data_IF_585850035668
#
_entry.id   IF_585850035668
#
_cell.length_a   1.000
_cell.length_b   1.000
_cell.length_c   1.000
_cell.angle_alpha   90.00
_cell.angle_beta   90.00
_cell.angle_gamma   90.00
#
_symmetry.space_group_name_H-M   'P 1'
#
loop_
_entity.id
_entity.type
_entity.pdbx_description
1 polymer ?
#
# COMPACT_ATOMS: atom_id res chain seq x y z
N UNK A 1 42.53 26.62 -36.55
CA UNK A 1 42.35 26.89 -35.13
C UNK A 1 41.30 26.00 -35.13
N UNK A 2 41.26 25.44 -34.04
CA UNK A 2 40.05 24.61 -34.15
C UNK A 2 40.34 23.70 -32.49
N UNK A 3 40.05 24.41 -31.61
CA UNK A 3 40.13 24.09 -29.96
C UNK A 3 39.03 22.73 -29.47
N UNK A 4 40.10 21.87 -29.49
CA UNK A 4 39.07 20.71 -28.94
C UNK A 4 38.89 20.83 -27.32
N UNK A 5 37.56 21.10 -26.90
CA UNK A 5 37.22 20.98 -25.73
C UNK A 5 37.01 19.88 -25.12
N UNK A 6 38.00 19.19 -24.66
CA UNK A 6 38.48 18.22 -24.07
C UNK A 6 37.43 18.04 -22.38
N UNK A 7 36.45 17.51 -22.43
CA UNK A 7 35.40 17.67 -20.96
C UNK A 7 36.58 16.50 -19.38
N UNK A 8 37.30 17.27 -19.15
CA UNK A 8 37.91 16.10 -17.71
C UNK A 8 36.58 15.74 -16.75
N UNK A 9 36.11 14.91 -17.35
CA UNK A 9 35.64 14.03 -16.40
C UNK A 9 36.72 13.53 -15.07
N UNK A 10 36.16 14.24 -13.60
CA UNK A 10 36.73 14.07 -12.26
C UNK A 10 36.89 12.54 -11.80
N UNK A 11 38.27 12.32 -11.71
CA UNK A 11 38.52 11.06 -10.69
C UNK A 11 38.25 11.20 -9.37
N UNK A 12 37.68 12.59 -8.81
CA UNK A 12 36.97 12.19 -7.80
C UNK A 12 36.48 11.97 -6.87
N UNK A 13 35.17 11.95 -8.05
CA UNK A 13 34.10 11.00 -7.09
C UNK A 13 34.13 9.32 -7.21
N UNK A 14 34.87 8.95 -8.02
CA UNK A 14 35.21 7.31 -7.58
C UNK A 14 36.00 6.78 -5.97
N UNK A 15 37.09 7.69 -6.10
CA UNK A 15 37.82 7.93 -4.96
C UNK A 15 36.97 8.03 -3.38
N UNK A 16 35.88 9.29 -3.67
CA UNK A 16 35.11 9.71 -2.14
C UNK A 16 33.89 8.30 -2.16
N UNK A 17 33.40 7.58 -2.63
CA UNK A 17 32.58 6.67 -2.73
C UNK A 17 33.38 5.43 -1.73
N UNK A 18 34.55 5.15 -2.19
CA UNK A 18 35.63 4.74 -1.34
C UNK A 18 36.02 4.52 0.16
N UNK A 19 35.94 6.22 0.12
CA UNK A 19 36.06 6.49 1.58
C UNK A 19 35.16 6.16 2.71
N UNK A 20 33.72 5.85 2.07
CA UNK A 20 32.33 6.21 3.42
C UNK A 20 32.41 4.55 3.74
N UNK A 21 32.39 3.27 2.73
CA UNK A 21 32.31 1.82 2.84
C UNK A 21 33.30 1.53 3.92
N UNK A 22 34.75 2.17 3.85
CA UNK A 22 35.58 1.90 4.41
C UNK A 22 35.63 2.16 6.31
N UNK A 23 34.84 2.87 6.30
CA UNK A 23 34.99 3.46 7.66
C UNK A 23 34.30 2.30 8.93
N UNK A 24 34.97 2.44 10.10
CA UNK A 24 35.11 1.84 11.21
C UNK A 24 33.63 1.58 11.36
N UNK A 25 32.57 -0.09 11.87
CA UNK A 25 31.72 0.01 12.04
C UNK A 25 30.86 0.53 12.69
N UNK A 26 31.79 0.83 13.97
CA UNK A 26 31.13 1.25 15.44
C UNK A 26 30.81 3.14 14.44
N UNK A 27 31.19 3.57 13.68
CA UNK A 27 31.45 5.34 13.00
C UNK A 27 29.89 5.19 12.30
N UNK A 28 30.10 4.04 11.39
CA UNK A 28 28.65 3.60 10.81
C UNK A 28 27.44 3.77 12.07
N UNK A 29 27.16 2.84 12.82
CA UNK A 29 26.72 2.70 13.46
C UNK A 29 25.90 3.77 13.95
N UNK A 30 27.13 4.74 15.02
CA UNK A 30 26.64 5.79 15.09
C UNK A 30 25.61 6.78 14.45
N UNK A 31 26.39 6.71 13.15
CA UNK A 31 25.60 7.94 11.68
C UNK A 31 24.55 7.06 11.20
N UNK A 32 24.28 6.10 11.53
CA UNK A 32 22.62 5.51 11.29
C UNK A 32 21.86 5.75 12.61
N UNK A 33 22.09 5.93 13.68
CA UNK A 33 22.12 6.20 14.52
C UNK A 33 21.24 7.45 14.72
N UNK A 34 21.82 8.60 14.32
CA UNK A 34 22.00 9.98 13.86
C UNK A 34 21.00 9.94 12.76
N UNK A 35 20.25 9.20 11.96
CA UNK A 35 19.57 9.85 10.63
C UNK A 35 18.30 9.14 10.75
N UNK A 36 16.98 9.64 10.16
CA UNK A 36 15.96 9.46 10.36
C UNK A 36 15.60 8.04 9.46
N UNK A 37 14.42 7.41 9.64
CA UNK A 37 13.97 5.86 8.77
C UNK A 37 14.65 6.53 7.40
N UNK A 38 13.88 6.83 6.89
CA UNK A 38 14.05 7.23 5.40
C UNK A 38 15.79 7.67 4.89
N UNK A 39 16.21 8.19 5.80
CA UNK A 39 17.59 8.38 5.18
C UNK A 39 18.47 6.84 5.62
N UNK A 40 18.17 6.36 6.36
CA UNK A 40 18.98 4.81 7.23
C UNK A 40 18.62 4.13 5.88
N UNK A 41 17.28 4.08 5.31
CA UNK A 41 16.98 3.52 4.16
C UNK A 41 17.64 3.47 3.16
N UNK A 42 17.68 4.93 2.25
CA UNK A 42 18.23 5.22 2.09
C UNK A 42 19.93 4.44 1.46
N UNK A 43 20.71 4.85 2.59
CA UNK A 43 22.30 4.59 3.25
C UNK A 43 22.35 3.13 2.85
N UNK A 44 21.52 2.51 3.82
CA UNK A 44 21.44 1.24 3.16
C UNK A 44 21.18 0.44 1.96
N UNK A 45 20.85 1.40 1.17
CA UNK A 45 20.66 0.93 -0.68
C UNK A 45 22.27 1.76 -1.66
N UNK A 46 23.28 1.81 -0.58
CA UNK A 46 23.76 2.71 -0.97
C UNK A 46 25.08 1.49 -1.79
N UNK A 47 25.94 1.07 -0.43
CA UNK A 47 26.88 -0.19 -0.43
C UNK A 47 26.33 -1.55 0.11
N UNK A 48 27.08 -2.48 0.12
CA UNK A 48 26.66 -3.65 0.86
C UNK A 48 27.25 -3.65 2.40
N UNK A 49 28.43 -2.86 2.72
CA UNK A 49 28.98 -2.58 4.25
C UNK A 49 27.85 -1.50 5.06
N UNK A 50 27.53 -0.50 4.26
CA UNK A 50 26.38 -0.03 5.19
C UNK A 50 24.70 -0.77 5.49
N UNK A 51 24.59 -1.40 3.83
CA UNK A 51 23.40 -2.44 4.44
C UNK A 51 23.34 -3.49 5.14
N UNK A 52 24.73 -4.21 5.25
CA UNK A 52 25.26 -5.08 6.72
C UNK A 52 24.89 -4.23 7.98
N UNK A 53 25.90 -3.52 8.28
CA UNK A 53 25.81 -2.40 9.38
C UNK A 53 23.88 -2.06 9.53
N UNK A 54 23.55 -1.72 8.79
CA UNK A 54 21.98 -1.67 8.87
C UNK A 54 21.28 -2.81 9.17
N UNK A 55 21.12 -4.33 9.30
CA UNK A 55 20.94 -5.37 9.23
C UNK A 55 21.14 -6.13 10.63
N UNK A 56 22.92 -5.90 10.89
CA UNK A 56 23.03 -5.57 12.37
C UNK A 56 22.50 -5.22 13.11
N UNK A 57 22.39 -3.93 13.28
CA UNK A 57 21.70 -3.02 14.60
C UNK A 57 20.20 -3.03 14.11
N UNK A 58 19.44 -4.49 13.86
CA UNK A 58 17.97 -4.59 13.31
C UNK A 58 17.47 -3.27 12.74
N UNK A 59 18.24 -2.29 12.43
CA UNK A 59 17.25 -1.42 11.97
C UNK A 59 16.80 -1.58 10.77
N UNK A 60 16.76 -2.53 9.92
CA UNK A 60 16.39 -2.89 8.97
C UNK A 60 14.93 -4.07 8.91
N UNK A 61 15.54 -4.17 10.27
CA UNK A 61 14.17 -5.56 11.03
C UNK A 61 13.06 -4.57 11.57
N UNK A 62 13.57 -3.02 12.43
CA UNK A 62 12.11 -2.49 12.90
C UNK A 62 11.84 -1.63 11.78
N UNK A 63 12.75 -1.28 10.37
CA UNK A 63 12.19 -0.92 8.81
C UNK A 63 11.24 -2.00 8.74
N UNK A 64 10.98 -2.82 8.93
CA UNK A 64 10.93 -4.22 8.25
C UNK A 64 9.06 -3.78 8.30
N UNK A 65 8.59 -4.01 6.95
CA UNK A 65 6.99 -3.60 6.40
C UNK A 65 6.51 -4.49 7.33
N UNK A 66 5.05 -4.32 7.81
CA UNK A 66 4.17 -2.64 7.58
C UNK A 66 4.61 -2.17 8.58
N UNK A 67 4.46 -1.17 7.87
CA UNK A 67 4.42 0.16 8.64
C UNK A 67 2.71 1.09 9.03
N UNK A 68 2.43 1.13 9.83
CA UNK A 68 1.04 1.77 9.88
C UNK A 68 1.14 3.84 9.92
N UNK A 69 0.37 4.29 8.67
CA UNK A 69 0.12 5.45 8.67
C UNK A 69 -0.91 5.90 9.56
N UNK A 70 -1.36 6.84 10.57
CA UNK A 70 -2.03 7.26 11.38
C UNK A 70 -2.41 8.64 11.25
N UNK A 71 -3.64 9.47 11.22
CA UNK A 71 -4.18 10.60 11.09
C UNK A 71 -5.67 10.67 12.40
N UNK A 72 -5.11 11.40 12.76
CA UNK A 72 -6.85 12.10 13.51
C UNK A 72 -7.68 12.97 12.52
N UNK A 73 -9.11 12.76 12.89
CA UNK A 73 -9.97 13.71 11.69
C UNK A 73 -9.87 14.81 11.84
N UNK A 74 -9.72 15.48 13.41
CA UNK A 74 -9.48 16.73 13.86
C UNK A 74 -8.25 17.83 13.19
N UNK A 75 -7.05 17.25 13.63
CA UNK A 75 -6.25 18.36 12.93
C UNK A 75 -5.41 18.03 11.39
N UNK A 76 -5.84 16.85 10.68
CA UNK A 76 -5.22 16.32 9.64
C UNK A 76 -4.00 15.79 9.49
N UNK A 77 -3.33 15.78 10.81
CA UNK A 77 -1.59 15.52 11.19
C UNK A 77 -1.51 14.34 10.70
N UNK A 78 -1.13 13.65 9.34
CA UNK A 78 -0.30 12.63 9.65
C UNK A 78 0.80 12.05 9.99
N UNK A 79 1.08 10.74 11.04
CA UNK A 79 2.19 10.26 11.84
C UNK A 79 2.43 9.08 11.09
N UNK A 80 3.97 8.75 11.25
CA UNK A 80 3.98 7.21 11.19
C UNK A 80 4.37 6.49 12.19
N UNK A 81 3.49 5.29 12.55
CA UNK A 81 3.75 4.96 14.08
C UNK A 81 4.31 3.42 13.22
N UNK A 82 5.40 2.68 14.63
CA UNK A 82 5.88 1.22 13.91
C UNK A 82 5.49 1.03 15.25
N UNK A 83 5.11 -0.24 15.00
CA UNK A 83 3.79 -1.42 15.35
C UNK A 83 4.95 -2.16 16.98
N UNK A 84 5.97 -1.24 16.85
CA UNK A 84 6.47 -1.30 17.97
C UNK A 84 6.51 -0.46 19.21
N UNK A 85 5.30 0.01 18.63
CA UNK A 85 5.03 1.87 19.93
C UNK A 85 5.55 2.95 19.82
N UNK A 86 6.97 2.94 19.25
CA UNK A 86 7.61 4.15 18.74
C UNK A 86 7.39 4.94 17.88
N UNK A 87 6.77 6.34 18.09
CA UNK A 87 6.29 6.99 16.91
C UNK A 87 7.46 7.26 16.42
N UNK A 88 7.42 7.19 15.15
CA UNK A 88 8.21 7.56 14.04
C UNK A 88 8.19 9.06 13.63
N UNK A 89 8.15 10.07 14.40
CA UNK A 89 8.24 11.32 14.59
C UNK A 89 8.93 11.99 13.36
N UNK A 90 10.35 11.46 12.98
CA UNK A 90 11.37 11.60 12.33
C UNK A 90 11.18 12.11 10.77
N UNK A 91 9.80 11.60 10.35
CA UNK A 91 9.65 11.59 8.81
C UNK A 91 9.16 13.07 8.17
N UNK A 92 9.96 13.99 8.12
CA UNK A 92 9.51 15.31 7.49
C UNK A 92 8.63 15.66 6.11
N UNK A 93 8.54 15.13 5.82
CA UNK A 93 7.42 14.97 4.84
C UNK A 93 6.30 15.64 5.58
N UNK A 94 5.40 14.65 6.52
CA UNK A 94 4.03 14.81 7.00
C UNK A 94 3.70 15.93 7.63
N UNK A 95 5.23 16.52 7.74
CA UNK A 95 4.37 18.00 8.16
C UNK A 95 3.80 18.52 7.02
N UNK A 96 4.17 18.70 5.82
CA UNK A 96 3.41 19.30 3.90
C UNK A 96 2.14 18.72 3.89
N UNK A 97 1.95 17.82 4.58
CA UNK A 97 0.65 17.16 4.13
C UNK A 97 -0.58 18.04 4.27
N UNK A 98 -0.20 18.87 5.52
CA UNK A 98 -1.51 19.78 5.68
C UNK A 98 -2.38 19.97 4.89
N UNK A 99 -4.01 19.70 5.20
CA UNK A 99 -4.94 19.44 4.67
C UNK A 99 -4.61 18.47 3.00
N UNK A 100 -3.82 17.44 3.28
CA UNK A 100 -4.06 16.67 2.33
C UNK A 100 -4.73 15.45 2.98
N UNK A 101 -5.48 14.67 2.16
CA UNK A 101 -6.37 13.53 2.54
C UNK A 101 -5.57 12.46 1.88
N UNK A 102 -5.18 11.23 3.07
CA UNK A 102 -4.50 10.21 2.46
C UNK A 102 -6.07 8.86 1.83
N UNK A 103 -5.56 9.33 0.99
CA UNK A 103 -7.02 8.17 -0.01
C UNK A 103 -6.77 6.81 0.28
N UNK A 104 -5.66 5.97 0.65
CA UNK A 104 -5.36 4.42 0.71
C UNK A 104 -3.27 4.33 0.54
N UNK A 105 -2.75 3.22 0.18
CA UNK A 105 -1.29 3.06 -0.32
C UNK A 105 -1.83 1.79 -1.43
N UNK A 106 -0.76 2.01 -2.58
CA UNK A 106 -0.78 0.45 -3.27
C UNK A 106 0.28 0.86 -3.96
N UNK A 107 1.02 -0.85 -3.63
CA UNK A 107 2.56 -1.09 -4.50
C UNK A 107 3.82 0.10 -4.09
N UNK A 108 3.48 0.39 -2.69
CA UNK A 108 4.59 1.07 -1.98
C UNK A 108 4.23 2.49 -2.46
N UNK A 109 3.21 3.14 -2.56
CA UNK A 109 2.65 4.60 -2.86
C UNK A 109 1.92 4.46 -2.16
N UNK A 110 2.11 5.90 -1.83
CA UNK A 110 0.78 6.45 -0.67
C UNK A 110 -0.04 7.24 -2.06
N UNK A 111 -1.12 7.10 -1.67
CA UNK A 111 -2.47 7.80 -2.47
C UNK A 111 -3.13 8.99 -2.08
N UNK A 112 -2.84 10.31 -2.11
CA UNK A 112 -2.94 11.79 -1.39
C UNK A 112 -3.94 12.35 -2.50
N UNK A 113 -5.08 12.86 -1.84
CA UNK A 113 -6.00 13.74 -2.15
C UNK A 113 -6.09 15.29 -1.68
N UNK A 114 -6.22 16.60 -2.63
CA UNK A 114 -6.61 17.88 -1.94
C UNK A 114 -7.10 18.00 -2.80
N UNK A 115 -8.30 18.75 -1.81
CA UNK A 115 -9.43 19.43 -2.61
C UNK A 115 -8.69 20.79 -3.35
N UNK A 116 -8.99 21.00 -4.73
CA UNK A 116 -8.86 22.09 -5.19
C UNK A 116 -10.37 23.17 -4.78
N UNK A 117 -9.96 24.56 -4.62
CA UNK A 117 -11.58 25.38 -4.01
C UNK A 117 -11.66 25.76 -5.32
N UNK A 118 -10.96 25.67 -6.73
CA UNK A 118 -11.92 26.37 -7.68
C UNK A 118 -12.66 25.23 -8.87
N UNK A 119 -12.41 24.06 -8.92
CA UNK A 119 -12.91 23.02 -10.05
C UNK A 119 -13.69 21.86 -9.53
N UNK A 120 -13.74 22.12 -8.06
CA UNK A 120 -15.07 20.76 -7.62
C UNK A 120 -14.77 19.73 -7.73
N UNK A 121 -13.45 19.15 -8.06
CA UNK A 121 -12.48 17.66 -8.45
C UNK A 121 -11.75 17.72 -7.10
N UNK A 122 -11.59 16.50 -6.82
CA UNK A 122 -10.03 16.08 -6.21
C UNK A 122 -8.41 16.03 -7.38
N UNK A 123 -7.71 16.94 -6.71
CA UNK A 123 -6.30 16.51 -7.50
C UNK A 123 -5.61 15.25 -6.38
N UNK A 124 -5.27 14.59 -7.09
CA UNK A 124 -4.59 13.28 -6.67
C UNK A 124 -3.43 13.05 -7.00
N UNK A 125 -2.50 12.71 -6.31
CA UNK A 125 -1.15 11.73 -6.38
C UNK A 125 -0.54 11.27 -5.80
N UNK A 126 0.31 10.32 -6.28
CA UNK A 126 0.95 9.43 -5.46
C UNK A 126 2.22 9.67 -5.15
N UNK A 127 2.31 9.60 -3.64
CA UNK A 127 3.72 10.12 -2.95
C UNK A 127 4.39 8.80 -2.75
N UNK A 128 6.00 8.68 -3.03
CA UNK A 128 6.46 7.73 -2.14
C UNK A 128 7.20 8.29 -1.23
N UNK A 129 7.00 7.46 0.20
CA UNK A 129 7.49 8.05 1.44
C UNK A 129 8.74 8.15 1.31
N UNK A 130 9.57 7.21 0.67
CA UNK A 130 11.17 6.92 1.27
C UNK A 130 11.74 8.05 0.67
N UNK A 131 11.52 8.27 -1.22
CA UNK A 131 12.17 9.33 -1.74
C UNK A 131 11.41 10.78 -1.73
N UNK A 132 10.34 10.78 -1.25
CA UNK A 132 9.29 12.02 -1.85
C UNK A 132 8.71 12.27 -3.38
N UNK A 133 8.77 11.53 -3.80
CA UNK A 133 8.82 11.70 -5.17
C UNK A 133 7.32 11.86 -5.49
N UNK A 134 7.12 12.20 -6.60
CA UNK A 134 5.64 12.89 -6.68
C UNK A 134 4.98 12.64 -7.79
N UNK A 135 4.02 11.66 -8.22
CA UNK A 135 3.66 11.28 -9.93
C UNK A 135 2.11 11.97 -9.44
N UNK A 136 1.54 13.20 -10.51
CA UNK A 136 0.50 13.94 -10.85
C UNK A 136 -0.58 12.74 -11.20
N UNK A 137 -1.64 12.80 -10.58
CA UNK A 137 -3.32 11.84 -11.21
C UNK A 137 -4.31 12.99 -11.47
N UNK A 138 -4.45 12.65 -12.78
CA UNK A 138 -6.07 13.75 -13.45
C UNK A 138 -6.68 12.79 -12.96
N UNK A 139 -8.23 13.12 -12.12
CA UNK A 139 -9.48 12.59 -11.99
C UNK A 139 -10.32 13.77 -11.77
N UNK A 140 -11.32 13.04 -11.88
CA UNK A 140 -12.58 13.62 -11.79
C UNK A 140 -13.65 13.83 -10.76
N UNK A 141 -12.76 13.01 -9.77
CA UNK A 141 -13.78 12.45 -8.74
C UNK A 141 -14.63 14.14 -7.79
N UNK A 142 -15.03 14.31 -7.00
CA UNK A 142 -15.74 14.58 -5.63
C UNK A 142 -15.11 14.07 -4.63
N UNK A 143 -15.33 12.98 -4.56
CA UNK A 143 -14.53 12.08 -3.45
C UNK A 143 -14.23 10.80 -3.89
N UNK A 144 -12.86 10.33 -3.11
CA UNK A 144 -12.38 8.81 -3.10
C UNK A 144 -12.57 8.49 -2.11
N UNK A 145 -13.01 7.02 -1.94
CA UNK A 145 -12.57 6.18 -1.26
C UNK A 145 -11.81 5.22 -1.07
N UNK A 146 -11.56 4.50 -2.24
CA UNK A 146 -10.39 3.95 -2.10
C UNK A 146 -9.78 4.22 -3.76
N UNK A 147 -8.39 3.67 -3.99
CA UNK A 147 -7.35 3.50 -5.04
C UNK A 147 -6.15 2.52 -5.21
N UNK A 148 -6.22 1.86 -6.11
CA UNK A 148 -4.72 0.90 -6.84
C UNK A 148 -4.48 1.09 -7.81
N UNK A 149 -3.02 0.60 -7.74
CA UNK A 149 -1.87 0.33 -8.84
C UNK A 149 -1.96 -0.70 -9.33
N UNK A 150 -1.70 -0.90 -10.85
CA UNK A 150 -1.25 -2.30 -11.37
C UNK A 150 -0.12 -2.71 -11.16
N UNK A 151 0.92 -1.63 -11.47
CA UNK A 151 1.93 -1.78 -11.10
C UNK A 151 2.74 -0.15 -10.48
N UNK A 152 4.14 0.09 -10.19
CA UNK A 152 4.93 0.53 -9.94
C UNK A 152 4.68 1.92 -11.09
N UNK A 153 4.11 3.22 -10.22
CA UNK A 153 4.25 4.35 -11.00
C UNK A 153 5.41 4.54 -11.76
N UNK A 154 6.62 4.39 -11.75
CA UNK A 154 7.66 4.60 -11.79
C UNK A 154 7.65 3.42 -13.35
N UNK A 155 7.10 2.94 -13.90
CA UNK A 155 6.85 2.16 -15.06
C UNK A 155 6.45 3.30 -16.31
N UNK A 156 6.13 2.35 -17.24
CA UNK A 156 5.54 3.34 -18.57
C UNK A 156 4.31 3.04 -18.52
N UNK A 157 3.55 2.21 -18.15
CA UNK A 157 2.54 1.40 -18.55
C UNK A 157 1.45 1.27 -17.41
N UNK A 158 1.79 1.62 -16.39
CA UNK A 158 0.86 1.51 -15.32
C UNK A 158 -0.23 1.89 -15.43
N UNK A 159 -1.56 1.09 -14.41
CA UNK A 159 -2.97 1.95 -14.34
C UNK A 159 -2.91 2.35 -13.28
N UNK A 160 -3.79 3.49 -13.12
CA UNK A 160 -4.65 3.57 -11.72
C UNK A 160 -5.97 3.51 -11.92
N UNK A 161 -6.50 2.54 -10.78
CA UNK A 161 -8.26 2.38 -10.55
C UNK A 161 -8.52 3.03 -8.97
N UNK A 162 -9.76 3.55 -8.90
CA UNK A 162 -10.55 4.16 -7.87
C UNK A 162 -11.74 4.24 -8.13
N UNK A 163 -12.36 3.92 -6.73
CA UNK A 163 -13.59 4.15 -6.29
C UNK A 163 -13.89 5.60 -5.66
N UNK A 164 -15.03 6.33 -6.34
CA UNK A 164 -15.10 7.21 -5.87
C UNK A 164 -16.88 7.63 -6.17
N UNK A 165 -17.02 9.10 -5.72
CA UNK A 165 -18.02 9.69 -6.53
C UNK A 165 -17.81 10.80 -7.28
N UNK A 166 -18.41 11.01 -8.49
CA UNK A 166 -18.36 12.24 -9.46
C UNK A 166 -19.34 13.49 -9.15
N UNK A 167 -19.78 14.00 -9.77
CA UNK A 167 -20.94 15.11 -9.51
C UNK A 167 -22.01 14.80 -9.73
N UNK A 168 -22.22 13.62 -10.69
CA UNK A 168 -23.23 13.05 -11.41
C UNK A 168 -23.88 11.82 -10.72
N UNK A 169 -22.73 11.09 -10.48
CA UNK A 169 -23.32 9.55 -9.86
C UNK A 169 -22.82 9.13 -8.64
N UNK A 170 -23.39 8.63 -7.87
CA UNK A 170 -23.02 8.06 -6.91
C UNK A 170 -22.10 6.98 -6.20
N UNK A 171 -20.74 6.84 -6.15
CA UNK A 171 -19.87 5.57 -6.49
C UNK A 171 -19.73 5.00 -7.11
N UNK A 172 -19.02 4.86 -8.10
CA UNK A 172 -18.09 3.99 -9.49
C UNK A 172 -16.82 4.09 -9.03
N UNK A 173 -16.41 3.37 -10.09
CA UNK A 173 -14.90 2.75 -10.50
C UNK A 173 -14.37 3.33 -11.75
N UNK A 174 -13.77 4.54 -11.61
CA UNK A 174 -12.88 5.22 -12.84
C UNK A 174 -11.34 4.65 -12.63
N UNK A 175 -11.00 4.60 -14.22
CA UNK A 175 -9.77 4.08 -14.06
C UNK A 175 -9.39 4.92 -14.87
N UNK A 176 -7.79 5.16 -15.09
CA UNK A 176 -6.98 6.34 -15.70
C UNK A 176 -5.76 5.19 -15.94
N UNK A 177 -5.54 5.13 -17.15
CA UNK A 177 -4.12 4.97 -18.22
C UNK A 177 -3.09 5.80 -17.87
N UNK A 178 -2.25 5.69 -17.13
CA UNK A 178 -1.07 6.90 -17.36
C UNK A 178 0.26 6.75 -18.10
N UNK A 179 0.06 6.82 -19.57
CA UNK A 179 1.25 7.95 -20.51
C UNK A 179 0.08 8.50 -21.30
N UNK A 180 -1.13 8.81 -22.08
CA UNK A 180 -2.22 9.22 -22.59
C UNK A 180 -3.12 9.84 -21.68
N UNK A 181 -3.35 9.75 -20.69
CA UNK A 181 -4.23 10.62 -19.49
C UNK A 181 -5.62 9.93 -19.92
N UNK A 182 -5.80 9.06 -20.67
CA UNK A 182 -7.15 8.65 -21.34
C UNK A 182 -7.67 7.56 -19.57
N UNK A 183 -9.10 8.46 -19.62
CA UNK A 183 -9.70 7.74 -18.52
C UNK A 183 -11.05 6.85 -18.93
N UNK A 184 -11.57 6.03 -18.76
CA UNK A 184 -12.68 5.02 -18.66
C UNK A 184 -13.22 4.74 -17.38
N UNK A 185 -15.04 4.55 -17.24
CA UNK A 185 -15.53 4.42 -16.38
C UNK A 185 -15.91 2.64 -16.18
N UNK A 186 -15.72 1.71 -14.94
CA UNK A 186 -16.77 0.33 -15.23
C UNK A 186 -17.75 0.89 -14.06
N UNK A 187 -18.76 0.38 -14.76
CA UNK A 187 -20.15 0.20 -14.37
C UNK A 187 -19.70 -1.02 -13.22
N UNK A 188 -19.98 -0.87 -11.53
CA UNK A 188 -20.13 -2.00 -10.59
C UNK A 188 -21.29 -1.85 -10.09
N UNK A 189 -22.09 -2.09 -9.85
CA UNK A 189 -22.96 -1.99 -8.46
C UNK A 189 -22.34 -1.62 -7.32
N UNK A 190 -22.84 -0.56 -6.38
CA UNK A 190 -22.29 0.11 -5.45
C UNK A 190 -20.58 -0.85 -5.31
N UNK A 191 -19.57 -0.29 -5.58
CA UNK A 191 -18.16 -1.09 -5.40
C UNK A 191 -18.05 -0.80 -4.08
N UNK A 192 -17.33 -1.89 -3.08
CA UNK A 192 -16.63 -1.30 -1.61
C UNK A 192 -15.38 -1.47 -1.54
N UNK A 193 -14.74 -1.86 -2.86
CA UNK A 193 -13.27 -2.42 -2.70
C UNK A 193 -12.65 -2.87 -4.04
N UNK A 194 -11.44 -2.63 -4.39
CA UNK A 194 -11.06 -2.84 -5.35
C UNK A 194 -9.10 -3.67 -5.37
N UNK A 195 -9.10 -3.97 -6.61
CA UNK A 195 -7.51 -4.47 -6.15
C UNK A 195 -6.95 -5.07 -7.45
N UNK A 196 -5.68 -5.24 -7.80
CA UNK A 196 -5.05 -5.68 -8.91
C UNK A 196 -4.14 -7.14 -8.50
N UNK A 197 -4.11 -7.88 -9.44
CA UNK A 197 -3.55 -8.68 -9.24
C UNK A 197 -3.22 -9.42 -10.98
N UNK A 198 -2.35 -9.52 -11.08
CA UNK A 198 -1.72 -11.07 -11.91
C UNK A 198 -2.43 -10.15 -13.66
N UNK A 199 -2.53 -8.80 -13.70
CA UNK A 199 -3.13 -8.18 -15.14
C UNK A 199 -4.55 -7.90 -14.82
N UNK A 200 -5.11 -8.42 -14.00
CA UNK A 200 -6.57 -8.06 -13.51
C UNK A 200 -7.18 -7.27 -12.65
N UNK A 201 -8.04 -6.35 -12.77
CA UNK A 201 -8.89 -5.70 -11.89
C UNK A 201 -9.66 -6.64 -11.05
N UNK A 202 -9.74 -6.60 -9.71
CA UNK A 202 -10.83 -7.07 -8.90
C UNK A 202 -12.40 -6.28 -8.42
N UNK A 203 -13.00 -6.15 -8.71
CA UNK A 203 -14.04 -5.04 -7.79
C UNK A 203 -15.17 -5.63 -7.33
N UNK A 204 -14.78 -5.59 -5.75
CA UNK A 204 -16.10 -6.21 -4.61
C UNK A 204 -17.05 -5.22 -4.71
N UNK A 205 -18.34 -5.97 -4.42
CA UNK A 205 -19.49 -4.77 -4.26
C UNK A 205 -20.16 -5.28 -3.39
N UNK A 206 -21.08 -4.16 -2.77
CA UNK A 206 -21.97 -4.63 -1.47
C UNK A 206 -22.36 -5.30 -1.70
N UNK A 207 -22.84 -6.29 -2.79
CA UNK A 207 -24.31 -7.51 -3.05
C UNK A 207 -23.04 -8.62 -3.06
N UNK A 208 -21.75 -8.94 -2.64
CA UNK A 208 -20.59 -9.59 -2.33
C UNK A 208 -20.65 -10.77 -3.33
N UNK A 209 -20.56 -9.57 -4.67
CA UNK A 209 -19.95 -10.18 -5.59
C UNK A 209 -18.33 -9.45 -6.39
N UNK A 210 -17.88 -10.47 -6.81
CA UNK A 210 -16.51 -9.62 -6.92
C UNK A 210 -16.32 -9.92 -8.70
N UNK A 211 -16.66 -8.71 -9.31
CA UNK A 211 -16.38 -8.36 -10.84
C UNK A 211 -14.75 -8.64 -11.48
N UNK A 212 -14.83 -9.24 -12.09
CA UNK A 212 -13.19 -9.14 -12.44
C UNK A 212 -13.50 -8.86 -13.64
N UNK A 213 -12.37 -7.48 -14.04
CA UNK A 213 -11.95 -7.24 -15.29
C UNK A 213 -10.54 -7.56 -15.59
N UNK A 214 -9.82 -7.70 -17.34
CA UNK A 214 -9.17 -8.65 -18.16
C UNK A 214 -8.60 -7.17 -18.72
N UNK A 215 -7.40 -6.76 -19.09
CA UNK A 215 -6.87 -5.64 -19.49
C UNK A 215 -6.26 -6.48 -20.60
N UNK A 216 -6.57 -5.76 -21.95
CA UNK A 216 -5.60 -5.87 -23.53
C UNK A 216 -6.87 -5.19 -24.49
N UNK A 217 -6.38 -4.50 -25.21
CA UNK A 217 -5.57 -3.21 -24.37
C UNK A 217 -6.83 -2.34 -23.87
N UNK A 218 -8.17 -2.83 -23.94
CA UNK A 218 -9.51 -2.59 -22.98
C UNK A 218 -10.26 -3.37 -22.66
N UNK A 219 -10.79 -2.82 -21.13
CA UNK A 219 -11.52 -3.29 -19.63
C UNK A 219 -12.67 -4.51 -20.42
N UNK A 220 -12.47 -5.95 -20.59
CA UNK A 220 -13.28 -6.86 -20.34
C UNK A 220 -13.65 -6.91 -19.42
N UNK A 221 -15.02 -7.19 -19.04
CA UNK A 221 -15.31 -8.72 -17.94
C UNK A 221 -15.18 -9.74 -18.42
N UNK A 222 -14.70 -10.16 -17.35
CA UNK A 222 -14.46 -11.48 -17.60
C UNK A 222 -15.29 -12.89 -16.51
N UNK A 223 -15.44 -12.19 -15.54
CA UNK A 223 -16.57 -13.04 -15.04
C UNK A 223 -17.31 -12.34 -13.38
N UNK A 224 -17.96 -12.62 -12.89
CA UNK A 224 -18.98 -12.37 -12.15
C UNK A 224 -18.78 -13.84 -10.60
N UNK A 225 -17.95 -13.24 -9.97
CA UNK A 225 -17.50 -14.44 -8.75
C UNK A 225 -19.04 -14.21 -7.46
N UNK A 226 -19.83 -15.32 -7.24
CA UNK A 226 -20.84 -14.75 -6.28
C UNK A 226 -20.27 -15.32 -4.78
N UNK A 227 -20.09 -15.01 -3.88
CA UNK A 227 -19.39 -15.54 -2.69
C UNK A 227 -20.59 -16.15 -1.73
N UNK A 228 -20.12 -17.62 -1.07
CA UNK A 228 -21.40 -17.96 -0.03
C UNK A 228 -21.46 -17.30 1.33
N UNK A 229 -21.47 -16.38 1.29
CA UNK A 229 -22.15 -15.48 2.94
C UNK A 229 -23.56 -15.70 2.36
N UNK A 230 -24.06 -16.65 3.84
CA UNK A 230 -25.40 -16.66 3.79
C UNK A 230 -26.49 -15.69 3.90
N UNK A 231 -27.29 -15.99 3.64
CA UNK A 231 -28.52 -14.74 4.02
C UNK A 231 -29.14 -14.52 5.41
N UNK A 232 -27.60 -14.22 6.32
CA UNK A 232 -28.15 -14.64 7.63
C UNK A 232 -28.23 -12.76 7.65
N UNK A 233 -29.43 -12.20 7.48
CA UNK A 233 -30.00 -10.75 7.60
C UNK A 233 -29.46 -9.83 9.50
N UNK A 234 -28.72 -10.66 9.95
CA UNK A 234 -28.44 -9.81 11.35
C UNK A 234 -27.07 -9.38 11.04
N UNK A 235 -26.10 -9.26 10.59
CA UNK A 235 -25.24 -8.69 10.32
C UNK A 235 -24.74 -7.61 9.44
N UNK A 236 -24.25 -6.71 9.06
CA UNK A 236 -23.62 -5.49 7.99
C UNK A 236 -22.00 -6.56 8.33
N UNK A 237 -21.85 -6.84 7.24
CA UNK A 237 -19.99 -7.19 6.38
C UNK A 237 -19.75 -6.00 6.21
N UNK A 238 -18.74 -5.87 6.31
CA UNK A 238 -17.53 -4.91 5.15
C UNK A 238 -16.53 -6.31 5.05
N UNK A 239 -15.76 -5.65 3.75
CA UNK A 239 -14.97 -6.91 2.77
C UNK A 239 -13.86 -5.82 2.58
N UNK A 240 -12.63 -6.78 2.34
CA UNK A 240 -11.75 -6.05 1.93
C UNK A 240 -11.00 -7.70 0.77
N UNK A 241 -10.25 -7.24 0.21
CA UNK A 241 -9.11 -8.14 -1.76
C UNK A 241 -8.00 -7.77 -0.63
N UNK A 242 -7.18 -8.85 -0.93
CA UNK A 242 -6.17 -9.24 -0.59
C UNK A 242 -4.86 -10.23 -1.25
N UNK A 243 -4.07 -10.19 -1.64
CA UNK A 243 -3.38 -11.05 -2.19
C UNK A 243 -2.54 -12.39 -1.73
N UNK A 244 -2.28 -13.08 -1.38
CA UNK A 244 -1.58 -13.80 -0.26
C UNK A 244 -1.29 -14.76 -1.25
N UNK A 245 0.43 -15.42 -1.77
CA UNK A 245 1.22 -15.97 -2.24
C UNK A 245 0.90 -16.50 -3.79
N UNK A 246 0.35 -15.26 -4.42
CA UNK A 246 -0.19 -15.46 -5.98
C UNK A 246 -1.67 -15.21 -5.63
N UNK A 247 -2.30 -16.03 -4.48
CA UNK A 247 -4.06 -15.81 -4.63
C UNK A 247 -4.56 -15.05 -3.95
N UNK A 248 -5.71 -14.74 -4.86
CA UNK A 248 -6.47 -13.51 -4.60
C UNK A 248 -7.65 -14.23 -3.25
N UNK A 249 -7.55 -13.20 -2.13
CA UNK A 249 -8.48 -13.67 -0.97
C UNK A 249 -9.45 -11.86 -1.28
N UNK A 250 -10.66 -12.57 0.05
CA UNK A 250 -11.38 -11.90 0.46
C UNK A 250 -11.38 -12.02 1.79
N UNK A 251 -11.33 -10.75 2.56
CA UNK A 251 -11.54 -10.87 3.95
C UNK A 251 -12.79 -9.86 4.45
N UNK A 252 -13.62 -10.92 4.66
CA UNK A 252 -15.46 -10.18 5.09
C UNK A 252 -15.35 -10.85 6.44
N UNK A 253 -15.58 -9.62 7.10
CA UNK A 253 -15.60 -9.35 8.66
C UNK A 253 -17.03 -8.15 9.12
N UNK A 254 -18.05 -9.20 9.47
CA UNK A 254 -19.29 -8.46 10.09
C UNK A 254 -19.32 -8.24 11.76
N UNK A 255 -20.04 -7.32 12.16
CA UNK A 255 -20.28 -7.38 13.83
C UNK A 255 -21.42 -8.21 14.15
N UNK A 256 -21.72 -8.72 14.48
CA UNK A 256 -22.93 -9.56 15.02
C UNK A 256 -23.27 -8.75 15.87
N UNK A 257 -25.05 -8.63 16.18
CA UNK A 257 -25.46 -7.44 17.23
C UNK A 257 -25.07 -7.98 18.82
N UNK A 258 -24.63 -9.47 18.49
CA UNK A 258 -24.41 -9.73 20.32
C UNK A 258 -22.73 -9.48 20.54
N UNK A 259 -22.07 -8.71 19.62
CA UNK A 259 -21.11 -7.85 19.24
C UNK A 259 -19.91 -8.97 19.46
N UNK A 260 -20.32 -10.35 18.86
CA UNK A 260 -19.20 -11.08 18.25
C UNK A 260 -18.85 -11.02 16.90
N UNK A 261 -17.62 -10.79 16.68
CA UNK A 261 -17.08 -10.65 14.87
C UNK A 261 -17.76 -12.06 14.62
N UNK A 262 -18.20 -11.68 13.39
CA UNK A 262 -17.79 -12.91 12.68
C UNK A 262 -17.14 -12.63 11.23
N UNK A 263 -15.56 -13.46 10.91
CA UNK A 263 -14.86 -13.19 9.75
C UNK A 263 -14.27 -14.52 9.54
N UNK A 264 -15.23 -14.42 8.02
CA UNK A 264 -15.12 -15.27 6.81
C UNK A 264 -13.89 -15.11 6.08
N UNK A 265 -12.45 -16.06 5.32
CA UNK A 265 -11.71 -15.82 4.80
C UNK A 265 -12.18 -16.68 3.24
N UNK A 266 -11.94 -16.12 2.37
CA UNK A 266 -12.73 -16.82 0.67
C UNK A 266 -11.61 -16.67 -0.26
N UNK A 267 -10.75 -17.73 -0.67
CA UNK A 267 -10.29 -17.61 -1.66
C UNK A 267 -10.99 -17.67 -2.97
N UNK A 268 -10.28 -16.58 -3.87
CA UNK A 268 -11.30 -16.86 -5.46
C UNK A 268 -10.94 -17.73 -5.81
N UNK A 269 -11.47 -18.47 -7.05
CA UNK A 269 -11.18 -19.21 -7.97
C UNK A 269 -10.37 -18.39 -9.10
N UNK A 270 -9.44 -19.00 -10.00
CA UNK A 270 -8.54 -18.92 -10.43
C UNK A 270 -9.26 -18.28 -11.89
N UNK A 271 -10.94 -19.26 -12.56
CA UNK A 271 -11.69 -19.13 -13.31
C UNK A 271 -12.98 -19.15 -12.66
N UNK A 272 -13.68 -18.95 -13.81
CA UNK A 272 -15.09 -18.39 -13.53
C UNK A 272 -15.91 -19.50 -12.60
N UNK A 273 -15.53 -21.16 -13.48
CA UNK A 273 -16.38 -22.37 -13.22
C UNK A 273 -15.05 -22.91 -11.40
N UNK A 274 -14.72 -22.51 -10.90
CA UNK A 274 -13.95 -22.75 -9.63
C UNK A 274 -14.10 -22.30 -8.66
N UNK A 275 -14.31 -23.19 -7.42
CA UNK A 275 -15.39 -23.33 -6.45
C UNK A 275 -14.77 -22.36 -5.57
N UNK A 276 -15.26 -21.43 -5.15
CA UNK A 276 -15.09 -20.12 -3.76
C UNK A 276 -14.77 -21.13 -2.81
N UNK A 277 -13.36 -21.40 -1.93
CA UNK A 277 -12.99 -22.07 -1.54
C UNK A 277 -12.90 -21.34 0.66
N UNK A 278 -13.33 -21.30 1.36
CA UNK A 278 -13.06 -20.59 2.65
C UNK A 278 -12.03 -21.01 3.37
N UNK A 279 -10.71 -20.49 3.38
CA UNK A 279 -9.43 -20.80 3.87
C UNK A 279 -9.79 -20.21 5.52
N UNK A 280 -9.18 -20.98 6.18
CA UNK A 280 -9.14 -21.65 7.84
C UNK A 280 -7.48 -21.17 8.07
N UNK A 281 -6.80 -20.67 7.55
CA UNK A 281 -5.21 -20.43 7.45
C UNK A 281 -4.59 -20.15 6.42
N UNK A 282 -4.02 -18.92 7.00
CA UNK A 282 -3.25 -18.28 6.42
C UNK A 282 -1.61 -18.66 5.58
N UNK A 283 -1.82 -20.34 5.63
CA UNK A 283 -0.48 -20.82 5.59
C UNK A 283 0.82 -20.21 6.85
N UNK A 284 0.55 -19.50 8.16
CA UNK A 284 1.72 -19.42 9.06
C UNK A 284 2.02 -17.66 8.24
N UNK A 285 1.64 -17.37 7.45
CA UNK A 285 1.42 -15.37 7.44
C UNK A 285 0.70 -14.63 7.57
N UNK A 286 0.78 -13.69 7.71
CA UNK A 286 -0.11 -12.14 8.88
C UNK A 286 -0.62 -11.32 7.35
N UNK A 287 -1.49 -11.36 7.67
CA UNK A 287 -2.36 -10.34 7.14
C UNK A 287 -2.52 -8.78 7.70
N UNK A 288 -2.83 -7.51 6.34
CA UNK A 288 -2.73 -6.55 7.50
C UNK A 288 -4.01 -5.68 6.03
N UNK A 289 -4.66 -5.71 7.25
CA UNK A 289 -6.24 -4.92 6.34
C UNK A 289 -6.06 -3.20 7.13
N UNK A 290 -6.98 -2.70 5.94
CA UNK A 290 -6.90 -0.91 6.29
C UNK A 290 -8.48 -0.43 5.54
N UNK A 291 -9.00 0.34 6.39
CA UNK A 291 -10.08 0.66 5.42
C UNK A 291 -10.10 1.60 3.90
N UNK A 292 -8.78 2.31 3.76
CA UNK A 292 -8.66 2.78 2.23
C UNK A 292 -7.45 2.01 1.23
N UNK A 293 -6.62 1.05 2.06
CA UNK A 293 -5.50 0.87 1.27
C UNK A 293 -5.31 -0.52 0.44
N UNK A 294 -4.56 -1.04 0.29
CA UNK A 294 -4.11 -2.40 -0.58
C UNK A 294 -4.29 -3.11 0.86
N UNK A 295 -4.40 -4.30 0.75
CA UNK A 295 -4.20 -4.93 2.32
C UNK A 295 -2.71 -6.09 1.90
N UNK A 296 -1.82 -5.73 3.14
CA UNK A 296 -0.90 -5.87 3.11
C UNK A 296 -0.64 -7.63 3.88
N UNK A 297 0.41 -8.78 2.97
CA UNK A 297 0.68 -9.63 3.36
C UNK A 297 1.99 -9.75 4.04
N UNK A 298 2.37 -10.59 5.46
CA UNK A 298 3.95 -10.68 5.38
C UNK A 298 4.19 -12.10 6.25
N UNK A 299 5.51 -12.88 5.53
CA UNK A 299 5.84 -13.70 5.92
C UNK A 299 6.96 -13.71 7.07
N UNK A 300 6.82 -14.16 8.09
CA UNK A 300 7.83 -14.76 9.41
C UNK A 300 8.09 -13.43 9.75
N UNK A 301 6.97 -12.80 10.79
CA UNK A 301 7.48 -11.40 10.82
C UNK A 301 7.30 -11.49 12.70
N UNK A 302 7.14 -10.19 13.74
CA UNK A 302 7.17 -10.65 15.10
C UNK A 302 5.69 -10.75 15.25
N UNK A 303 4.82 -10.63 14.06
CA UNK A 303 3.36 -11.02 14.32
C UNK A 303 3.07 -12.60 14.69
N UNK A 304 1.90 -12.20 15.04
CA UNK A 304 1.19 -14.03 14.89
C UNK A 304 0.93 -14.24 13.56
N UNK A 305 1.78 -15.23 13.55
CA UNK A 305 1.19 -16.88 12.43
C UNK A 305 0.02 -16.99 12.28
N UNK A 306 -0.82 -16.42 11.11
CA UNK A 306 -2.64 -16.76 10.83
C UNK A 306 -3.60 -15.84 11.52
N UNK A 307 -2.51 -14.90 11.55
CA UNK A 307 -3.35 -13.59 12.33
C UNK A 307 -3.62 -12.54 10.77
N UNK A 308 -4.82 -11.85 11.24
CA UNK A 308 -5.31 -10.63 10.76
C UNK A 308 -5.60 -9.53 11.56
N UNK A 309 -4.81 -8.55 10.74
CA UNK A 309 -4.71 -6.99 11.92
C UNK A 309 -5.28 -6.11 10.93
N UNK A 310 -5.86 -5.14 11.62
CA UNK A 310 -6.83 -3.64 11.11
C UNK A 310 -8.05 -3.34 12.03
N UNK A 311 -8.37 -4.28 12.34
CA UNK A 311 -9.68 -3.77 12.73
C UNK A 311 -9.96 -2.94 13.66
N UNK A 312 -10.48 -1.57 13.22
CA UNK A 312 -11.02 -0.93 14.19
C UNK A 312 -12.62 -0.35 14.44
N UNK A 313 -12.93 -0.58 15.51
CA UNK A 313 -14.22 -0.09 16.00
C UNK A 313 -14.25 0.83 15.88
N UNK A 314 -15.81 2.04 15.27
CA UNK A 314 -16.06 3.21 15.74
C UNK A 314 -16.45 3.79 16.63
N UNK A 315 -16.09 2.85 17.92
CA UNK A 315 -16.14 3.39 19.40
C UNK A 315 -14.91 2.76 20.02
N UNK A 316 -14.22 2.15 19.47
CA UNK A 316 -13.04 1.28 20.36
C UNK A 316 -11.82 2.45 20.06
N UNK A 317 -11.00 2.79 21.04
CA UNK A 317 -9.55 3.70 20.83
C UNK A 317 -8.95 2.48 20.79
N UNK A 318 -8.42 1.26 20.29
CA UNK A 318 -7.44 0.14 20.24
C UNK A 318 -8.20 -0.80 18.77
N UNK A 319 -7.09 -0.73 18.26
CA UNK A 319 -6.38 -1.77 16.90
C UNK A 319 -7.29 -3.30 17.55
N UNK A 320 -8.07 -3.47 17.14
CA UNK A 320 -8.16 -5.54 16.90
C UNK A 320 -7.35 -6.11 16.04
N UNK A 321 -7.02 -7.54 16.36
CA UNK A 321 -6.42 -8.68 15.40
C UNK A 321 -7.63 -9.85 15.85
N UNK A 322 -7.50 -10.68 14.89
CA UNK A 322 -8.25 -12.09 15.01
C UNK A 322 -7.01 -13.45 14.65
N UNK A 323 -7.09 -13.95 15.19
CA UNK A 323 -6.15 -15.22 15.38
C UNK A 323 -7.06 -16.16 14.59
N UNK A 324 -6.67 -16.47 13.38
CA UNK A 324 -7.86 -17.87 13.06
C UNK A 324 -7.21 -19.29 13.36
N UNK A 325 -6.21 -19.00 14.41
CA UNK A 325 -5.93 -20.56 14.62
C UNK A 325 -7.33 -20.80 16.35
N UNK A 326 -7.53 -19.66 16.72
CA UNK A 326 -8.08 -19.27 17.87
C UNK A 326 -9.40 -19.21 17.99
N UNK A 327 -9.97 -18.67 16.45
CA UNK A 327 -10.95 -18.16 16.05
C UNK A 327 -11.47 -16.98 17.09
N UNK A 328 -10.65 -16.45 17.10
CA UNK A 328 -10.65 -15.03 18.22
C UNK A 328 -10.17 -14.00 18.02
N UNK A 329 -11.07 -12.75 19.10
CA UNK A 329 -10.62 -11.32 18.50
C UNK A 329 -9.52 -11.40 19.67
N UNK A 330 -8.57 -10.56 19.82
CA UNK A 330 -7.60 -10.00 20.99
C UNK A 330 -7.13 -8.40 20.62
N UNK A 331 -6.68 -7.65 21.22
CA UNK A 331 -6.31 -6.39 21.34
C UNK A 331 -4.79 -6.15 20.71
N UNK A 332 -4.70 -5.10 19.95
CA UNK A 332 -2.92 -4.75 19.65
C UNK A 332 -2.92 -4.17 20.51
N UNK A 333 -2.37 -3.75 21.77
CA UNK A 333 -1.89 -3.09 22.54
C UNK A 333 -0.49 -1.89 21.89
N UNK A 334 -0.66 -0.57 22.53
CA UNK A 334 0.38 0.31 22.31
C UNK A 334 -0.14 1.26 20.55
N UNK A 335 -1.21 0.59 20.06
CA UNK A 335 -1.81 1.45 18.84
C UNK A 335 -3.27 2.36 19.46
N UNK A 336 -3.33 4.01 19.93
CA UNK A 336 -4.49 4.08 19.74
C UNK A 336 -5.17 5.16 19.01
N UNK A 337 -5.96 4.07 18.06
CA UNK A 337 -6.48 5.11 17.26
C UNK A 337 -8.02 5.92 17.28
N UNK A 338 -8.27 6.15 18.95
CA UNK A 338 -9.66 6.65 19.00
C UNK A 338 -9.77 7.83 17.70
N UNK A 339 -10.53 7.80 17.52
CA UNK A 339 -10.80 9.06 15.71
C UNK A 339 -9.93 9.28 14.99
N UNK A 340 -9.29 7.85 14.58
CA UNK A 340 -8.21 7.90 13.67
C UNK A 340 -8.44 6.97 12.34
N UNK A 341 -8.14 7.83 11.09
CA UNK A 341 -7.56 7.02 9.90
C UNK A 341 -6.29 6.62 9.93
N UNK A 342 -6.43 5.07 9.50
CA UNK A 342 -5.23 4.15 9.19
C UNK A 342 -5.04 3.56 8.01
N UNK A 343 -4.11 3.42 7.40
CA UNK A 343 -3.38 2.90 6.71
C UNK A 343 -2.14 1.79 6.57
N UNK A 344 -2.13 0.79 6.34
CA UNK A 344 -0.85 -0.14 6.12
C UNK A 344 -0.28 0.27 4.93
N UNK A 345 1.03 0.12 5.14
CA UNK A 345 2.11 0.83 3.86
C UNK A 345 3.92 -0.59 4.28
N UNK A 346 3.18 -1.09 3.15
CA UNK A 346 4.99 -2.01 2.69
C UNK A 346 5.67 -0.71 1.86
N UNK A 347 6.89 0.09 2.18
CA UNK A 347 8.04 0.76 1.43
C UNK A 347 8.71 -0.15 0.52
N UNK A 348 8.28 -0.19 -1.21
CA UNK A 348 9.04 -0.98 -2.30
C UNK A 348 9.98 -0.09 -1.84
N UNK A 349 11.21 -0.75 -1.83
CA UNK A 349 12.59 -0.49 -1.49
C UNK A 349 12.92 -0.61 -3.61
N UNK A 350 13.20 0.00 -4.21
CA UNK A 350 13.55 0.22 -5.46
C UNK A 350 14.02 -0.91 -5.51
N UNK A 351 14.65 -1.29 -5.75
CA UNK A 351 15.57 -2.75 -6.40
C UNK A 351 16.24 -1.54 -7.41
N UNK A 352 16.68 -0.66 -7.30
CA UNK A 352 17.77 -0.09 -8.31
C UNK A 352 18.49 -1.58 -9.00
N UNK A 353 17.73 -2.21 -10.07
CA UNK A 353 18.33 -2.86 -10.89
C UNK A 353 19.45 -1.92 -11.57
N UNK A 354 20.97 -2.27 -11.28
CA UNK A 354 22.07 -1.66 -11.93
C UNK A 354 20.88 -1.74 -14.19
N UNK A 355 20.83 -0.84 -14.38
CA UNK A 355 20.58 -0.86 -15.41
C UNK A 355 21.78 -1.32 -16.53
N UNK A 356 21.44 -2.20 -17.43
CA UNK A 356 22.21 -2.95 -18.35
C UNK A 356 22.43 -1.78 -19.46
N UNK A 357 23.78 -0.84 -18.83
CA UNK A 357 24.49 -0.05 -20.02
C UNK A 357 25.26 -1.17 -20.24
N UNK A 358 24.50 -1.78 -21.43
CA UNK A 358 25.19 -3.21 -22.41
C UNK A 358 25.51 -2.10 -23.21
N UNK A 359 27.23 -1.88 -23.45
CA UNK A 359 27.77 -1.73 -24.44
C UNK A 359 27.23 -1.65 -26.22
N UNK A 360 27.10 -0.11 -26.09
CA UNK A 360 26.88 0.41 -28.10
C UNK A 360 28.33 0.36 -28.05
N UNK A 361 29.63 -0.48 -27.99
CA UNK A 361 30.95 -0.34 -28.83
C UNK A 361 30.95 -1.19 -29.94
N UNK A 362 31.24 -1.06 -31.08
CA UNK A 362 31.30 -2.07 -32.39
C UNK A 362 30.07 -2.75 -32.94
N UNK A 363 29.78 -1.81 -34.21
CA UNK A 363 30.15 -1.83 -35.37
C UNK A 363 29.65 -1.17 -36.11
#
# INVERSE_FOLDING_TARGET
MASHVQVRSTTTDVEEGERWCQLPLNLMEMLLECLSIPDRIRVAAVCEPWRSVASTLGFLEAARPPWLFVSTFYDWSWSLQTIVGEPVSDIKFLNNLQNEWLCGSSKGWLLISRREHNRGCLHVCLLNPITGAKVELFTCFTNIANGVLSASPLTRDYMFAAIGCTKYHDRMVVMVRTTMGDYRTLEASKPTDIYFHGGRLYVLTQSWEVIVHEFDPDPVMLLTIRLPLGEEYDCWYDGQLAELNGDVLIVAYGLHPRQEYDIKVFKLPEMADGPVVQVNSLGGSTLFISQFSEAVSVKRSAFGADCIYGFAKCFMETMMAYSMKDEGMFELAGIDLGHQMFAWFTPTLLKMEPSNLEENSMI
#
